data_IF_694795960415
#
_entry.id   IF_694795960415
#
_cell.length_a   1.000
_cell.length_b   1.000
_cell.length_c   1.000
_cell.angle_alpha   90.00
_cell.angle_beta   90.00
_cell.angle_gamma   90.00
#
_symmetry.space_group_name_H-M   'P 1'
#
loop_
_entity.id
_entity.type
_entity.pdbx_description
1 polymer ?
#
# COMPACT_ATOMS: atom_id res chain seq x y z
N UNK A 1 11.17 -15.95 14.06
CA UNK A 1 12.34 -14.30 13.31
C UNK A 1 11.30 -13.15 13.97
N UNK A 2 11.56 -12.60 14.77
CA UNK A 2 10.88 -11.40 15.36
C UNK A 2 11.22 -10.05 14.77
N UNK A 3 10.68 -9.19 13.38
CA UNK A 3 11.26 -7.92 13.22
C UNK A 3 11.43 -7.14 14.39
N UNK A 4 12.12 -6.74 15.40
CA UNK A 4 12.14 -5.62 15.91
C UNK A 4 11.97 -4.19 15.42
N UNK A 5 10.94 -3.30 15.45
CA UNK A 5 10.65 -2.92 14.68
C UNK A 5 11.68 -1.23 16.09
N UNK A 6 12.61 -0.89 15.15
CA UNK A 6 13.62 0.37 15.92
C UNK A 6 12.51 1.16 17.04
N UNK A 7 12.75 2.02 18.29
CA UNK A 7 11.86 3.03 18.74
C UNK A 7 12.11 4.09 18.14
N UNK A 8 10.64 4.73 17.72
CA UNK A 8 9.95 6.16 17.20
C UNK A 8 9.80 5.93 15.76
N UNK A 9 9.72 4.72 15.07
CA UNK A 9 9.27 3.99 13.94
C UNK A 9 7.87 3.37 13.96
N UNK A 10 7.14 3.65 14.63
CA UNK A 10 5.82 3.28 15.37
C UNK A 10 4.94 4.56 15.59
N UNK A 11 3.92 4.65 14.64
CA UNK A 11 2.97 5.69 15.20
C UNK A 11 2.36 5.37 16.53
N UNK A 12 1.48 6.38 17.15
CA UNK A 12 0.45 6.34 17.80
C UNK A 12 0.47 5.17 18.69
N UNK A 13 -0.71 4.45 17.71
CA UNK A 13 -1.24 2.98 18.08
C UNK A 13 0.02 1.89 17.98
N UNK A 14 1.10 2.40 17.98
CA UNK A 14 2.62 1.18 17.85
C UNK A 14 2.36 0.32 16.28
N UNK A 15 1.90 1.04 15.75
CA UNK A 15 2.10 0.41 14.12
C UNK A 15 3.37 1.08 13.40
N UNK A 16 4.29 0.55 12.40
CA UNK A 16 5.20 1.12 11.23
C UNK A 16 4.12 1.84 10.47
N UNK A 17 4.16 3.20 10.01
CA UNK A 17 3.59 3.50 9.25
C UNK A 17 4.70 3.17 7.77
N UNK A 18 3.31 2.70 7.14
CA UNK A 18 3.94 2.23 5.56
C UNK A 18 4.10 3.28 4.37
N UNK A 19 3.91 4.24 4.70
CA UNK A 19 4.20 5.61 3.92
C UNK A 19 5.12 6.73 4.01
N UNK A 20 5.96 7.12 3.46
CA UNK A 20 7.27 8.14 4.05
C UNK A 20 6.68 9.59 4.30
N UNK A 21 7.58 9.93 5.32
CA UNK A 21 6.45 11.42 5.74
C UNK A 21 6.93 12.44 5.33
N UNK A 22 7.45 12.63 4.00
CA UNK A 22 7.44 13.29 3.13
C UNK A 22 6.39 14.17 2.59
N UNK A 23 6.30 15.70 2.47
CA UNK A 23 5.01 16.05 2.04
C UNK A 23 4.70 16.03 0.87
N UNK A 24 5.66 15.15 -0.10
CA UNK A 24 5.23 15.14 -1.29
C UNK A 24 5.12 13.73 -1.63
N UNK A 25 4.72 12.69 -0.59
CA UNK A 25 3.82 11.52 -0.60
C UNK A 25 2.59 11.16 -1.49
N UNK A 26 2.57 10.73 -2.26
CA UNK A 26 1.40 9.94 -2.96
C UNK A 26 1.07 8.36 -3.42
N UNK A 27 0.29 7.96 -3.63
CA UNK A 27 -0.56 6.75 -3.61
C UNK A 27 -1.32 7.68 -4.95
N UNK A 28 -1.42 6.42 -6.10
CA UNK A 28 -2.61 6.68 -7.54
C UNK A 28 -3.09 5.02 -7.72
N UNK A 29 -4.39 5.33 -7.41
CA UNK A 29 -5.62 4.11 -7.90
C UNK A 29 -5.60 4.37 -9.29
N UNK A 30 -6.84 3.58 -8.99
CA UNK A 30 -7.67 4.01 -10.15
C UNK A 30 -8.81 4.71 -10.09
N UNK A 31 -9.01 4.65 -8.82
CA UNK A 31 -9.93 6.23 -8.47
C UNK A 31 -9.25 7.40 -8.71
N UNK A 32 -8.13 7.44 -8.48
CA UNK A 32 -7.29 8.78 -8.39
C UNK A 32 -5.86 9.05 -7.96
N UNK A 33 -5.82 10.28 -7.40
CA UNK A 33 -3.96 10.23 -7.02
C UNK A 33 -4.08 11.18 -5.69
N UNK A 34 -3.63 10.18 -4.59
CA UNK A 34 -4.02 10.44 -2.95
C UNK A 34 -3.02 11.24 -2.97
N UNK A 35 -2.85 12.46 -2.43
CA UNK A 35 -1.50 13.06 -2.03
C UNK A 35 -1.15 13.57 -0.67
N UNK A 36 -0.09 13.24 -0.09
CA UNK A 36 0.24 13.65 1.45
C UNK A 36 -0.63 12.52 2.31
N UNK A 37 -0.09 12.82 3.70
CA UNK A 37 -0.37 11.54 4.17
C UNK A 37 -1.83 11.51 4.75
N UNK A 38 -2.26 12.75 4.41
CA UNK A 38 -4.25 12.94 5.09
C UNK A 38 -4.93 12.41 3.85
N UNK A 39 -4.47 12.37 2.32
CA UNK A 39 -5.03 12.06 1.64
C UNK A 39 -5.12 10.24 1.34
N UNK A 40 -4.10 9.77 1.56
CA UNK A 40 -3.60 8.29 2.12
C UNK A 40 -4.18 8.19 2.85
N UNK A 41 -4.41 8.59 4.00
CA UNK A 41 -5.48 7.82 5.61
C UNK A 41 -6.34 8.19 4.62
N UNK A 42 -7.17 8.91 3.80
CA UNK A 42 -8.82 9.27 3.93
C UNK A 42 -8.81 8.14 2.69
N UNK A 43 -7.93 7.80 1.65
CA UNK A 43 -8.12 6.34 1.33
C UNK A 43 -8.57 4.88 1.48
N UNK A 44 -7.83 5.33 2.85
CA UNK A 44 -7.96 3.75 3.65
C UNK A 44 -9.30 3.70 4.60
N UNK A 45 -9.76 4.87 4.67
CA UNK A 45 -10.75 4.69 5.73
C UNK A 45 -12.03 3.84 5.41
N UNK A 46 -12.41 3.93 4.47
CA UNK A 46 -13.46 2.49 4.30
C UNK A 46 -13.45 1.38 4.52
N UNK A 47 -12.04 0.73 4.38
CA UNK A 47 -11.93 -0.12 4.47
C UNK A 47 -11.59 -1.05 5.61
N UNK A 48 -12.07 -0.30 6.98
CA UNK A 48 -12.87 -0.62 8.17
C UNK A 48 -13.18 -1.05 8.50
N UNK A 49 -14.58 -0.76 8.14
CA UNK A 49 -15.79 -1.70 8.20
C UNK A 49 -16.74 -1.84 7.18
N UNK A 50 -16.31 -3.02 6.68
CA UNK A 50 -16.82 -3.99 5.49
C UNK A 50 -17.85 -5.10 5.77
N UNK A 51 -18.99 -4.89 5.13
CA UNK A 51 -19.76 -6.18 4.99
C UNK A 51 -19.18 -7.48 5.14
N UNK A 52 -19.89 -8.64 5.49
CA UNK A 52 -19.24 -10.45 5.56
C UNK A 52 -18.98 -10.55 4.31
N UNK A 53 -19.39 -9.74 3.17
CA UNK A 53 -19.60 -10.36 1.63
C UNK A 53 -17.97 -9.56 1.19
N UNK A 54 -17.64 -8.73 1.70
CA UNK A 54 -16.69 -8.01 1.78
C UNK A 54 -15.26 -9.08 1.67
N UNK A 55 -14.57 -9.28 0.01
CA UNK A 55 -13.47 -10.21 0.18
C UNK A 55 -12.62 -9.22 -0.59
N UNK A 56 -10.99 -8.46 -0.46
CA UNK A 56 -10.46 -7.68 -0.94
C UNK A 56 -8.68 -8.66 -0.67
N UNK A 57 -8.37 -9.38 -1.99
CA UNK A 57 -7.10 -10.07 -2.16
C UNK A 57 -6.60 -9.40 -3.33
N UNK A 58 -5.56 -8.80 -2.79
CA UNK A 58 -4.31 -8.93 -4.15
C UNK A 58 -2.77 -9.12 -3.99
N UNK A 59 -2.14 -10.15 -4.61
CA UNK A 59 -1.39 -11.21 -4.35
C UNK A 59 -0.12 -9.98 -4.77
N UNK A 60 0.68 -9.80 -3.90
CA UNK A 60 2.16 -9.21 -4.65
C UNK A 60 3.19 -9.82 -5.12
N UNK A 61 3.25 -10.26 -6.39
CA UNK A 61 4.22 -11.18 -7.43
C UNK A 61 5.26 -11.00 -7.90
N UNK A 62 5.89 -11.38 -7.89
CA UNK A 62 7.32 -11.86 -8.82
C UNK A 62 7.98 -9.79 -8.51
N UNK A 63 8.12 -9.46 -7.17
CA UNK A 63 8.47 -8.16 -7.17
C UNK A 63 10.27 -8.24 -8.10
N UNK A 64 10.36 -7.11 -8.50
CA UNK A 64 11.93 -6.80 -9.01
C UNK A 64 12.44 -5.06 -8.21
N UNK A 65 13.05 -5.08 -7.26
CA UNK A 65 13.33 -3.95 -6.93
C UNK A 65 14.93 -3.75 -6.80
N UNK A 66 15.19 -2.82 -7.46
CA UNK A 66 16.54 -1.94 -7.48
C UNK A 66 16.63 -0.90 -6.35
N UNK A 67 17.94 -1.26 -5.54
CA UNK A 67 17.66 -0.33 -4.16
C UNK A 67 18.96 1.00 -4.98
N UNK A 68 19.19 1.99 -4.35
CA UNK A 68 19.85 2.67 -5.23
C UNK A 68 21.50 2.45 -4.35
N UNK A 69 22.57 3.17 -5.19
CA UNK A 69 23.84 2.85 -4.52
C UNK A 69 24.19 3.55 -3.39
N UNK A 70 23.19 4.78 -3.04
CA UNK A 70 23.27 5.40 -1.75
C UNK A 70 22.58 4.13 -0.19
N UNK A 71 21.88 3.27 -0.92
CA UNK A 71 21.33 3.02 -0.01
C UNK A 71 20.16 3.57 0.60
N UNK A 72 19.89 5.06 0.42
CA UNK A 72 18.43 5.87 0.71
C UNK A 72 17.49 5.55 0.00
N UNK A 73 17.33 4.93 -1.53
CA UNK A 73 15.92 5.37 -2.03
C UNK A 73 16.31 3.87 -2.92
N UNK A 74 14.97 3.36 -3.38
CA UNK A 74 14.54 2.40 -3.73
C UNK A 74 13.49 2.30 -5.15
N UNK A 75 13.81 1.87 -5.91
CA UNK A 75 12.41 1.64 -7.33
C UNK A 75 12.25 0.38 -6.92
N UNK A 76 10.46 -0.19 -7.07
CA UNK A 76 10.28 -1.41 -7.19
C UNK A 76 9.21 -1.69 -8.24
N UNK A 77 9.02 -3.06 -8.76
CA UNK A 77 7.92 -3.33 -9.59
C UNK A 77 7.20 -4.07 -9.25
N UNK A 78 6.18 -4.06 -9.07
CA UNK A 78 5.15 -5.07 -8.45
C UNK A 78 3.88 -5.47 -9.70
N UNK A 79 3.74 -6.74 -9.72
CA UNK A 79 2.37 -7.75 -10.35
C UNK A 79 1.28 -8.06 -9.07
N UNK A 80 0.56 -7.49 -9.47
CA UNK A 80 -0.74 -7.85 -8.32
C UNK A 80 -1.61 -8.29 -9.22
N UNK A 81 -1.98 -9.31 -8.84
CA UNK A 81 -3.17 -10.65 -9.13
C UNK A 81 -4.26 -10.73 -8.04
N UNK A 82 -5.35 -10.69 -7.99
CA UNK A 82 -6.46 -10.82 -7.00
C UNK A 82 -7.96 -11.21 -7.75
N UNK A 83 -8.43 -10.86 -6.58
CA UNK A 83 -9.86 -10.29 -6.53
C UNK A 83 -10.44 -9.38 -5.63
N UNK A 84 -11.85 -8.82 -5.72
CA UNK A 84 -12.21 -8.06 -4.93
C UNK A 84 -13.97 -8.44 -5.05
N UNK A 85 -14.70 -8.42 -3.85
CA UNK A 85 -16.12 -8.65 -3.89
C UNK A 85 -16.38 -7.17 -2.65
N UNK A 86 -17.21 -6.49 -2.80
CA UNK A 86 -17.49 -5.53 -1.91
C UNK A 86 -19.16 -5.50 -1.92
N UNK A 87 -19.68 -5.69 -2.93
CA UNK A 87 -21.33 -5.33 -3.01
C UNK A 87 -21.99 -7.24 -3.57
N UNK A 88 -23.10 -7.56 -3.28
CA UNK A 88 -24.12 -8.12 -3.91
C UNK A 88 -24.59 -7.74 -4.91
N UNK A 89 -24.98 -8.73 -6.45
CA UNK A 89 -25.63 -8.31 -7.20
C UNK A 89 -26.61 -8.72 -7.75
N UNK A 90 -27.46 -8.64 -7.23
CA UNK A 90 -28.97 -9.56 -7.46
C UNK A 90 -28.88 -10.56 -6.00
N UNK A 91 -28.61 -10.35 -5.14
CA UNK A 91 -28.57 -11.31 -3.88
C UNK A 91 -27.15 -12.60 -3.80
N UNK A 92 -26.44 -12.25 -5.48
CA UNK A 92 -25.32 -12.90 -4.97
C UNK A 92 -24.02 -12.46 -5.24
N UNK A 93 -22.56 -12.99 -4.54
CA UNK A 93 -21.19 -12.59 -4.62
C UNK A 93 -21.01 -12.54 -6.40
N UNK A 94 -20.11 -11.20 -6.66
CA UNK A 94 -20.22 -11.03 -7.70
C UNK A 94 -18.89 -10.31 -7.75
N UNK A 95 -17.41 -11.44 -7.84
CA UNK A 95 -16.27 -11.29 -7.69
C UNK A 95 -15.46 -10.71 -8.99
N UNK A 96 -14.88 -9.71 -9.23
CA UNK A 96 -14.04 -8.65 -10.30
C UNK A 96 -12.76 -9.22 -9.58
N UNK A 97 -12.00 -9.33 -10.81
CA UNK A 97 -10.74 -10.05 -10.99
C UNK A 97 -9.93 -9.12 -11.33
N UNK A 98 -8.78 -8.72 -10.57
CA UNK A 98 -7.92 -7.74 -10.83
C UNK A 98 -6.71 -8.04 -11.49
N UNK A 99 -5.37 -7.67 -12.41
CA UNK A 99 -4.13 -7.66 -12.75
C UNK A 99 -3.95 -6.49 -12.35
N UNK A 100 -2.99 -6.22 -12.05
CA UNK A 100 -2.18 -4.69 -11.93
C UNK A 100 -0.53 -4.66 -11.97
N UNK A 101 -0.28 -3.78 -12.40
CA UNK A 101 1.51 -3.57 -12.30
C UNK A 101 1.56 -2.25 -11.31
N UNK A 102 2.35 -2.40 -9.91
CA UNK A 102 2.43 -1.15 -9.43
C UNK A 102 4.27 -0.80 -9.72
N UNK A 103 4.01 0.43 -10.01
CA UNK A 103 5.72 1.29 -10.21
C UNK A 103 6.07 2.08 -8.76
N UNK A 104 6.58 1.54 -8.03
CA UNK A 104 6.52 1.66 -6.31
C UNK A 104 8.20 2.70 -6.67
N UNK A 105 7.79 4.11 -5.83
CA UNK A 105 9.52 4.66 -5.15
C UNK A 105 9.38 4.46 -3.86
N UNK A 106 10.75 4.32 -3.16
CA UNK A 106 10.80 3.94 -2.07
C UNK A 106 11.57 4.80 -1.44
N UNK A 107 11.76 5.22 -0.13
CA UNK A 107 12.78 6.13 0.69
C UNK A 107 13.41 5.63 1.91
N UNK A 108 14.31 5.40 2.39
CA UNK A 108 14.78 4.91 3.59
C UNK A 108 14.58 6.38 4.80
N UNK A 109 13.93 5.98 5.76
CA UNK A 109 13.82 6.94 6.48
C UNK A 109 13.93 6.64 7.75
N UNK A 110 15.03 6.99 9.06
CA UNK A 110 15.61 6.95 10.26
C UNK A 110 15.64 5.10 10.29
N UNK A 111 16.43 4.63 8.75
CA UNK A 111 16.70 3.16 9.28
C UNK A 111 15.71 2.10 8.46
N UNK A 112 14.46 2.52 7.93
CA UNK A 112 13.32 2.19 7.71
C UNK A 112 12.91 2.48 6.42
N UNK A 113 12.52 1.43 5.37
CA UNK A 113 12.45 1.66 4.12
C UNK A 113 10.80 1.48 4.12
N UNK A 114 10.37 2.91 3.49
CA UNK A 114 8.77 3.52 3.53
C UNK A 114 8.54 3.70 1.78
N UNK A 115 7.10 3.05 1.88
CA UNK A 115 6.91 4.20 0.26
C UNK A 115 6.35 5.67 0.39
N UNK A 116 7.35 5.84 -0.49
CA UNK A 116 7.32 7.53 -1.39
C UNK A 116 5.98 7.39 -2.20
N UNK A 117 6.44 6.44 -3.63
CA UNK A 117 4.96 6.86 -4.38
C UNK A 117 4.85 5.41 -4.88
N UNK A 118 3.57 5.22 -4.60
CA UNK A 118 2.37 4.28 -5.53
C UNK A 118 1.58 4.71 -6.53
N UNK A 119 2.19 4.03 -7.59
CA UNK A 119 1.67 4.03 -8.97
C UNK A 119 1.10 2.76 -9.85
#
# INVERSE_FOLDING_TARGET
MRLRLLPGTLDESGNSRPFSRRDDISATFVEGTYKGQKGIRRYFRPGRKTPPEFLHQVMQVSPVITVAPDNLSARGRWYGYGTFCARPVNDNIDPVYMSVIYEMKYVKEDGVWKIFKLA
#
